data_IF_844112335670
#
_entry.id   IF_844112335670
#
_cell.length_a   1.000
_cell.length_b   1.000
_cell.length_c   1.000
_cell.angle_alpha   90.00
_cell.angle_beta   90.00
_cell.angle_gamma   90.00
#
_symmetry.space_group_name_H-M   'P 1'
#
loop_
_entity.id
_entity.type
_entity.pdbx_description
1 polymer ?
#
# COMPACT_ATOMS: atom_id res chain seq x y z
N UNK A 1 -16.66 -31.39 29.25
CA UNK A 1 -15.55 -30.96 29.03
C UNK A 1 -15.16 -29.65 28.53
N UNK A 2 -15.07 -28.82 29.20
CA UNK A 2 -15.27 -26.96 28.73
C UNK A 2 -14.15 -26.76 27.55
N UNK A 3 -14.71 -26.30 26.86
CA UNK A 3 -13.50 -25.34 26.07
C UNK A 3 -14.98 -24.16 25.69
N UNK A 4 -14.44 -23.13 26.85
CA UNK A 4 -14.93 -21.64 26.36
C UNK A 4 -13.85 -21.06 26.01
N UNK A 5 -13.69 -21.35 24.67
CA UNK A 5 -12.31 -20.20 23.73
C UNK A 5 -12.96 -18.82 23.96
N UNK A 6 -12.94 -17.88 24.81
CA UNK A 6 -13.57 -16.61 24.70
C UNK A 6 -12.89 -15.83 23.46
N UNK A 7 -13.42 -16.01 22.03
CA UNK A 7 -12.26 -14.60 21.25
C UNK A 7 -12.04 -13.38 21.93
N UNK A 8 -10.62 -13.48 22.02
CA UNK A 8 -9.88 -12.56 22.34
C UNK A 8 -10.08 -11.63 21.03
N UNK A 9 -11.12 -11.09 20.09
CA UNK A 9 -10.71 -10.12 19.43
C UNK A 9 -9.61 -9.02 20.12
N UNK A 10 -8.51 -9.11 19.43
CA UNK A 10 -7.35 -7.83 20.62
C UNK A 10 -7.87 -6.92 19.82
N UNK A 11 -8.15 -5.51 20.58
CA UNK A 11 -8.70 -4.19 19.38
C UNK A 11 -7.24 -3.72 18.96
N UNK A 12 -7.50 -2.86 18.27
CA UNK A 12 -6.51 -1.90 17.04
C UNK A 12 -5.36 -1.58 18.30
N UNK A 13 -4.30 -1.42 17.36
CA UNK A 13 -3.00 -0.53 18.02
C UNK A 13 -3.43 0.21 19.25
N UNK A 14 -3.10 0.42 20.23
CA UNK A 14 -3.17 1.64 21.67
C UNK A 14 -2.76 2.80 21.43
N UNK A 15 -3.17 3.38 21.41
CA UNK A 15 -3.12 5.24 20.90
C UNK A 15 -1.68 5.32 21.13
N UNK A 16 -0.69 4.48 22.15
CA UNK A 16 0.53 5.34 22.29
C UNK A 16 1.15 4.43 20.97
N UNK A 17 0.86 3.00 20.36
CA UNK A 17 1.85 2.92 19.53
C UNK A 17 0.96 3.77 18.15
N UNK A 18 0.26 4.30 17.91
CA UNK A 18 -0.05 4.48 16.85
C UNK A 18 0.70 6.16 17.03
N UNK A 19 0.96 6.86 18.49
CA UNK A 19 1.02 7.60 18.36
C UNK A 19 3.10 7.97 18.33
N UNK A 20 3.24 7.08 18.40
CA UNK A 20 4.67 6.63 18.20
C UNK A 20 4.90 6.11 16.43
N UNK A 21 4.26 5.74 15.93
CA UNK A 21 4.41 5.22 14.64
C UNK A 21 4.06 7.05 13.94
N UNK A 22 3.30 7.85 14.51
CA UNK A 22 2.69 8.87 13.46
C UNK A 22 4.47 9.74 14.21
N UNK A 23 4.64 10.31 15.06
CA UNK A 23 5.87 10.45 15.41
C UNK A 23 7.31 10.84 14.59
N UNK A 24 7.24 8.82 14.20
CA UNK A 24 8.32 8.50 13.47
C UNK A 24 7.94 8.83 12.48
N UNK A 25 6.78 8.71 11.82
CA UNK A 25 6.61 9.13 10.31
C UNK A 25 6.87 10.58 9.85
N UNK A 26 6.78 11.23 11.05
CA UNK A 26 6.95 13.09 10.54
C UNK A 26 8.59 13.40 11.38
N UNK A 27 9.26 13.04 12.25
CA UNK A 27 10.16 12.79 12.56
C UNK A 27 11.29 12.39 11.44
N UNK A 28 11.14 11.30 10.34
CA UNK A 28 11.70 11.04 9.41
C UNK A 28 11.45 12.01 8.37
N UNK A 29 10.38 12.71 7.78
CA UNK A 29 9.97 12.98 6.38
C UNK A 29 9.05 14.66 7.05
N UNK A 30 10.38 15.67 6.95
CA UNK A 30 9.72 17.25 7.34
C UNK A 30 9.78 17.55 6.29
N UNK A 31 8.66 17.97 6.78
CA UNK A 31 7.61 18.83 6.10
C UNK A 31 6.59 18.08 4.99
N UNK A 32 6.42 16.72 5.10
CA UNK A 32 5.43 15.51 4.58
C UNK A 32 4.29 16.51 5.22
N UNK A 33 3.56 16.14 3.87
CA UNK A 33 2.13 16.16 4.28
C UNK A 33 0.66 15.59 3.11
N UNK A 34 0.31 14.55 4.16
CA UNK A 34 -0.47 13.41 3.64
C UNK A 34 -1.17 13.99 2.21
N UNK A 35 -1.87 14.71 2.49
CA UNK A 35 -3.37 15.64 1.66
C UNK A 35 -2.51 16.19 0.89
N UNK A 36 -1.19 16.36 0.40
CA UNK A 36 -0.43 17.34 -1.01
C UNK A 36 0.42 15.46 -1.34
N UNK A 37 0.27 14.35 -1.23
CA UNK A 37 1.57 13.61 -1.22
C UNK A 37 0.63 12.49 -2.41
N UNK A 38 1.23 11.97 -3.60
CA UNK A 38 0.75 10.89 -4.58
C UNK A 38 0.85 9.96 -3.33
N UNK A 39 0.07 8.49 -3.67
CA UNK A 39 0.29 7.25 -3.18
C UNK A 39 0.56 6.57 -4.23
N UNK A 40 1.70 5.51 -4.18
CA UNK A 40 1.62 4.99 -5.27
C UNK A 40 1.73 3.13 -5.04
N UNK A 41 1.62 2.09 -5.82
CA UNK A 41 2.23 0.76 -5.40
C UNK A 41 2.31 0.34 -6.61
N UNK A 42 3.56 -0.48 -7.20
CA UNK A 42 3.70 -1.28 -8.36
C UNK A 42 3.15 -2.47 -8.24
N UNK A 43 2.32 -3.29 -9.03
CA UNK A 43 2.45 -4.51 -9.02
C UNK A 43 2.61 -5.51 -10.53
N UNK A 44 3.48 -6.25 -10.14
CA UNK A 44 4.53 -7.10 -10.98
C UNK A 44 5.28 -8.34 -10.30
N UNK A 45 6.35 -8.99 -11.12
CA UNK A 45 7.46 -9.41 -10.89
C UNK A 45 8.71 -8.89 -10.39
N UNK A 46 8.54 -7.61 -9.80
CA UNK A 46 9.73 -6.55 -10.39
C UNK A 46 10.73 -6.22 -11.48
N UNK A 47 11.84 -5.34 -11.14
CA UNK A 47 13.08 -5.45 -11.83
C UNK A 47 12.37 -4.70 -13.82
N UNK A 48 11.84 -3.91 -13.26
CA UNK A 48 11.17 -3.60 -14.62
C UNK A 48 10.31 -3.68 -15.18
N UNK A 49 9.53 -5.38 -14.87
CA UNK A 49 8.59 -6.15 -15.59
C UNK A 49 7.37 -6.00 -14.58
N UNK A 50 7.09 -4.53 -14.01
CA UNK A 50 5.94 -3.97 -14.06
C UNK A 50 4.65 -3.83 -14.37
N UNK A 51 3.36 -4.93 -13.99
CA UNK A 51 2.76 -5.16 -14.22
C UNK A 51 1.52 -4.05 -14.47
N UNK A 52 1.53 -3.44 -13.32
CA UNK A 52 0.64 -2.25 -12.78
C UNK A 52 1.22 -1.45 -11.84
N UNK A 53 0.54 -0.01 -11.95
CA UNK A 53 0.93 0.59 -10.91
C UNK A 53 -0.68 1.53 -10.31
N UNK A 54 -0.87 0.97 -9.34
CA UNK A 54 -1.74 2.16 -8.50
C UNK A 54 -1.16 3.42 -7.93
N UNK A 55 -2.08 4.52 -8.63
CA UNK A 55 -2.12 5.83 -7.91
C UNK A 55 -3.16 6.65 -7.23
N UNK A 56 -3.02 7.45 -5.94
CA UNK A 56 -4.08 7.88 -5.45
C UNK A 56 -3.45 9.20 -4.86
N UNK A 57 -4.33 9.90 -5.95
CA UNK A 57 -4.44 11.43 -5.33
C UNK A 57 -5.38 12.41 -4.14
N UNK A 58 -5.38 12.33 -2.85
CA UNK A 58 -6.03 12.72 -2.15
C UNK A 58 -6.94 14.02 -2.57
N UNK A 59 -6.38 15.03 -3.39
CA UNK A 59 -7.44 16.49 -3.86
C UNK A 59 -8.26 16.18 -4.56
N UNK A 60 -8.37 14.90 -4.65
CA UNK A 60 -9.80 14.77 -5.79
C UNK A 60 -10.56 14.48 -4.86
N UNK A 61 -12.18 13.93 -5.59
CA UNK A 61 -13.48 13.70 -4.48
C UNK A 61 -13.54 12.42 -5.27
N UNK A 62 -14.19 11.70 -4.06
CA UNK A 62 -14.72 10.11 -4.34
C UNK A 62 -13.69 9.13 -5.37
N UNK A 63 -14.29 8.79 -5.96
CA UNK A 63 -13.99 7.28 -6.80
C UNK A 63 -12.68 8.17 -7.68
N UNK A 64 -12.68 9.61 -8.17
CA UNK A 64 -11.90 10.04 -8.88
C UNK A 64 -10.19 10.16 -8.23
N UNK A 65 -10.15 10.27 -6.83
CA UNK A 65 -8.95 9.98 -6.27
C UNK A 65 -7.80 8.92 -6.74
N UNK A 66 -8.22 7.88 -7.49
CA UNK A 66 -7.43 6.68 -8.01
C UNK A 66 -7.38 6.56 -9.45
N UNK A 67 -6.41 6.02 -9.63
CA UNK A 67 -6.00 5.30 -11.06
C UNK A 67 -5.47 4.63 -10.92
N UNK A 68 -5.87 2.82 -11.94
CA UNK A 68 -4.97 1.98 -12.19
C UNK A 68 -4.15 2.26 -13.37
N UNK A 69 -2.98 2.36 -13.61
CA UNK A 69 -2.13 2.03 -15.14
C UNK A 69 -2.13 0.61 -14.94
N UNK A 70 -2.13 0.12 -16.13
CA UNK A 70 -2.15 -1.57 -16.97
C UNK A 70 -0.92 -1.30 -17.64
N UNK A 71 -0.16 -2.60 -17.48
CA UNK A 71 0.52 -2.47 -19.20
C UNK A 71 0.00 -3.36 -19.86
N UNK A 72 0.23 -3.70 -21.16
CA UNK A 72 -0.41 -4.64 -21.86
C UNK A 72 -0.12 -5.42 -21.95
N UNK A 73 0.29 -6.69 -23.21
CA UNK A 73 0.73 -7.78 -23.24
C UNK A 73 2.88 -7.62 -22.85
N UNK A 74 3.16 -8.65 -22.88
CA UNK A 74 4.93 -8.76 -22.20
C UNK A 74 5.63 -7.45 -22.86
N UNK A 75 5.29 -7.43 -24.43
CA UNK A 75 5.64 -6.22 -25.45
C UNK A 75 4.91 -4.64 -25.26
N UNK A 76 4.36 -4.61 -24.31
CA UNK A 76 4.59 -3.49 -23.78
C UNK A 76 3.85 -2.99 -22.46
N UNK A 77 5.55 -2.64 -21.98
CA UNK A 77 5.66 -2.10 -20.25
C UNK A 77 4.88 -1.39 -20.25
N UNK A 78 4.84 -0.83 -18.79
CA UNK A 78 4.09 0.42 -18.21
C UNK A 78 5.46 1.41 -19.03
N UNK A 79 4.55 2.82 -19.39
CA UNK A 79 5.13 3.86 -19.96
C UNK A 79 5.19 4.92 -19.87
N UNK A 80 5.85 5.92 -19.72
CA UNK A 80 6.08 7.30 -19.21
C UNK A 80 4.71 8.31 -19.93
N UNK A 81 4.81 7.88 -21.10
CA UNK A 81 3.33 8.36 -21.82
C UNK A 81 1.96 7.83 -20.94
N UNK A 82 1.94 6.48 -21.05
CA UNK A 82 0.86 5.77 -19.41
C UNK A 82 0.96 6.38 -18.80
N UNK A 83 1.80 7.06 -17.62
CA UNK A 83 1.84 7.78 -16.48
C UNK A 83 1.52 8.87 -16.68
N UNK A 84 1.58 9.74 -17.53
CA UNK A 84 1.37 11.09 -18.20
C UNK A 84 0.26 11.25 -18.24
N UNK A 85 -0.99 10.01 -18.83
CA UNK A 85 -2.29 10.50 -18.94
C UNK A 85 -3.12 9.71 -17.68
N UNK A 86 -2.25 9.42 -16.61
CA UNK A 86 -3.12 8.11 -15.65
C UNK A 86 -3.09 9.53 -14.38
N UNK A 87 -1.81 10.43 -14.93
CA UNK A 87 -1.75 11.80 -13.52
C UNK A 87 -2.50 12.72 -14.36
N UNK A 88 -2.67 13.26 -15.95
CA UNK A 88 -3.76 14.15 -16.37
C UNK A 88 -4.97 13.69 -15.67
N UNK A 89 -5.95 12.50 -15.69
CA UNK A 89 -6.54 11.87 -15.54
C UNK A 89 -7.01 12.24 -13.98
N UNK A 90 -6.09 12.14 -13.34
CA UNK A 90 -6.38 12.21 -11.75
C UNK A 90 -6.41 13.94 -11.55
N UNK A 91 -6.63 14.69 -12.32
CA UNK A 91 -6.21 16.27 -12.53
C UNK A 91 -4.60 16.67 -11.66
N UNK A 92 -3.59 15.76 -11.87
CA UNK A 92 -2.04 15.37 -10.74
C UNK A 92 -1.32 16.10 -11.47
N UNK A 93 -0.93 17.89 -11.25
CA UNK A 93 0.33 18.67 -11.39
C UNK A 93 1.57 17.51 -10.59
N UNK A 94 2.35 17.21 -11.40
CA UNK A 94 4.11 16.78 -10.57
C UNK A 94 4.48 17.69 -9.89
N UNK A 95 4.13 19.03 -10.21
CA UNK A 95 4.75 20.26 -9.51
C UNK A 95 3.60 20.67 -8.34
N UNK A 96 2.66 20.03 -7.70
CA UNK A 96 1.72 19.89 -6.45
C UNK A 96 2.25 19.05 -5.71
N UNK A 97 2.74 17.80 -6.29
CA UNK A 97 2.93 16.75 -5.37
C UNK A 97 4.03 17.35 -4.30
N UNK A 98 3.74 17.34 -3.18
CA UNK A 98 4.98 17.37 -2.37
C UNK A 98 5.43 16.29 -1.88
N UNK A 99 5.25 14.85 -1.90
CA UNK A 99 6.09 13.54 -1.45
C UNK A 99 5.19 12.75 -2.21
N UNK A 100 5.96 11.39 -2.53
CA UNK A 100 5.41 10.42 -3.01
C UNK A 100 5.56 8.98 -1.87
N UNK A 101 4.73 8.78 -1.65
CA UNK A 101 4.20 7.95 -0.64
C UNK A 101 4.16 6.32 -1.09
N UNK A 102 4.69 5.02 -0.66
CA UNK A 102 4.83 3.83 -0.61
C UNK A 102 4.76 2.99 0.57
N UNK A 103 4.54 2.07 0.28
CA UNK A 103 4.66 0.77 1.39
C UNK A 103 5.87 -0.22 0.49
N UNK A 104 7.15 -0.36 0.77
CA UNK A 104 7.74 -1.18 0.33
C UNK A 104 8.77 -1.68 1.10
N UNK A 105 9.89 -2.58 0.62
CA UNK A 105 10.99 -3.33 1.02
C UNK A 105 12.02 -1.58 0.75
N UNK A 106 13.30 -2.63 1.51
CA UNK A 106 14.49 -1.24 1.21
C UNK A 106 14.48 -0.67 2.35
N UNK A 107 15.55 0.26 2.51
CA UNK A 107 15.52 1.20 3.78
C UNK A 107 14.86 2.83 3.25
N UNK A 108 15.78 3.69 3.80
CA UNK A 108 14.95 5.28 3.28
C UNK A 108 15.11 5.30 1.91
N UNK A 109 15.77 4.84 1.28
CA UNK A 109 15.44 4.75 -0.57
C UNK A 109 14.88 3.23 -0.76
N UNK A 110 13.59 3.40 -0.73
CA UNK A 110 12.22 2.09 -1.18
C UNK A 110 13.06 1.53 -2.07
N UNK A 111 12.41 -0.06 -2.68
CA UNK A 111 12.64 -0.43 -4.16
C UNK A 111 11.40 -0.03 -4.45
N UNK A 112 10.74 0.35 -4.67
CA UNK A 112 9.57 1.10 -5.13
C UNK A 112 10.39 2.48 -5.85
N UNK A 113 10.91 3.01 -5.45
CA UNK A 113 11.94 4.52 -5.82
C UNK A 113 12.31 3.56 -7.04
N UNK A 114 13.12 2.48 -6.90
CA UNK A 114 14.11 1.88 -7.59
C UNK A 114 13.61 1.59 -9.09
N UNK A 115 12.42 0.88 -9.18
CA UNK A 115 11.38 0.41 -9.81
C UNK A 115 11.20 1.40 -10.60
N UNK A 116 10.45 2.73 -9.72
CA UNK A 116 9.51 4.10 -10.58
C UNK A 116 11.00 4.50 -11.39
N UNK A 117 12.13 4.48 -10.91
CA UNK A 117 13.22 5.25 -11.77
C UNK A 117 13.82 3.92 -12.71
N UNK A 118 13.81 2.83 -12.28
CA UNK A 118 13.98 2.06 -13.57
C UNK A 118 12.79 1.83 -15.03
N UNK A 119 11.41 2.14 -14.81
CA UNK A 119 10.82 2.28 -15.48
C UNK A 119 10.02 3.37 -16.18
N UNK A 120 10.07 4.36 -15.11
CA UNK A 120 9.89 5.79 -15.88
C UNK A 120 11.39 6.68 -16.27
N UNK A 121 12.34 6.42 -15.99
CA UNK A 121 13.41 6.91 -16.08
C UNK A 121 13.82 7.93 -14.64
N UNK A 122 15.31 7.75 -14.13
CA UNK A 122 16.08 8.69 -13.22
C UNK A 122 15.58 10.39 -13.13
N UNK A 123 15.30 10.47 -14.15
CA UNK A 123 15.12 12.09 -14.39
C UNK A 123 13.57 12.65 -13.79
N UNK A 124 12.50 11.45 -14.46
CA UNK A 124 11.18 11.93 -13.99
C UNK A 124 11.26 12.75 -13.03
N UNK A 125 10.16 13.90 -13.33
CA UNK A 125 9.68 15.08 -11.87
C UNK A 125 9.27 14.27 -10.20
N UNK A 126 8.61 12.88 -10.65
CA UNK A 126 8.34 12.24 -9.06
C UNK A 126 9.40 11.75 -9.01
N UNK A 127 10.57 11.17 -9.43
CA UNK A 127 11.85 10.54 -9.06
C UNK A 127 12.46 11.46 -8.20
N UNK A 128 12.00 13.15 -8.39
CA UNK A 128 13.13 14.00 -7.70
C UNK A 128 11.86 14.56 -6.51
N UNK A 129 10.77 14.05 -6.46
CA UNK A 129 10.39 14.04 -5.35
C UNK A 129 11.02 13.43 -3.71
N UNK A 130 10.47 13.96 -2.73
CA UNK A 130 10.72 13.28 -1.41
C UNK A 130 9.72 11.60 -1.43
N UNK A 131 10.13 10.58 -1.81
CA UNK A 131 9.95 9.42 -1.11
C UNK A 131 9.81 8.88 0.28
N UNK A 132 8.58 8.48 0.95
CA UNK A 132 7.81 8.37 1.65
C UNK A 132 7.92 7.14 1.71
N UNK A 133 8.31 5.97 2.52
CA UNK A 133 8.47 5.00 2.70
C UNK A 133 7.92 4.59 4.42
N UNK A 134 6.70 3.94 4.20
CA UNK A 134 5.80 3.78 5.40
C UNK A 134 6.19 2.13 6.00
N UNK A 135 6.92 0.93 5.19
CA UNK A 135 7.53 0.29 5.92
C UNK A 135 8.63 0.20 6.73
N UNK A 136 9.25 1.25 5.97
CA UNK A 136 10.26 1.85 7.39
C UNK A 136 10.06 2.81 8.60
N UNK A 137 9.22 3.30 8.42
CA UNK A 137 8.12 4.06 9.92
C UNK A 137 7.95 2.75 10.47
N UNK A 138 6.96 1.59 10.35
CA UNK A 138 6.89 0.66 10.66
C UNK A 138 7.58 -0.22 11.43
N UNK A 139 8.93 -0.54 10.14
CA UNK A 139 10.28 -1.11 11.00
C UNK A 139 10.85 -0.35 12.32
N UNK A 140 10.89 0.78 12.42
CA UNK A 140 11.40 2.07 13.22
C UNK A 140 10.82 2.04 14.33
N UNK A 141 9.30 1.79 14.25
CA UNK A 141 8.13 2.10 15.20
C UNK A 141 8.15 0.78 16.52
N UNK A 142 9.05 1.15 17.76
CA UNK A 142 8.88 -0.34 18.92
C UNK A 142 7.71 -1.03 19.25
N UNK A 143 6.98 -0.11 19.05
CA UNK A 143 5.70 0.08 19.84
C UNK A 143 4.20 -0.50 19.01
N UNK A 144 4.50 0.33 17.72
CA UNK A 144 3.84 -0.16 16.91
C UNK A 144 3.86 -1.44 16.32
N UNK A 145 5.52 -2.15 16.22
CA UNK A 145 5.88 -3.59 16.08
C UNK A 145 5.48 -4.41 16.99
N UNK A 146 5.57 -3.94 18.46
CA UNK A 146 4.87 -4.92 19.74
C UNK A 146 3.61 -4.95 18.71
N UNK A 147 2.92 -3.97 18.57
CA UNK A 147 1.46 -3.82 19.00
C UNK A 147 1.23 -5.31 17.44
N UNK A 148 1.67 -5.40 16.49
CA UNK A 148 1.41 -6.58 15.28
C UNK A 148 1.70 -7.46 15.51
N UNK A 149 2.97 -7.48 16.27
CA UNK A 149 3.37 -8.84 16.94
C UNK A 149 2.48 -9.70 18.22
N UNK A 150 2.02 -8.97 18.60
CA UNK A 150 1.17 -9.27 20.45
C UNK A 150 -0.42 -9.40 19.36
N UNK A 151 -0.94 -8.47 18.71
CA UNK A 151 -2.08 -8.99 17.68
C UNK A 151 -1.89 -10.36 16.41
N UNK A 152 -1.02 -10.05 15.96
CA UNK A 152 -0.67 -11.31 15.16
C UNK A 152 -1.61 -11.31 13.37
N UNK A 153 -2.27 -10.24 13.46
CA UNK A 153 -3.71 -9.91 12.67
C UNK A 153 -3.48 -10.84 11.23
N UNK A 154 -2.06 -10.89 10.44
CA UNK A 154 -1.80 -11.39 9.23
C UNK A 154 0.29 -12.04 9.85
N UNK A 155 -0.57 -13.46 9.03
CA UNK A 155 0.96 -14.31 9.50
C UNK A 155 1.20 -15.39 7.85
N UNK A 156 2.10 -15.22 7.90
CA UNK A 156 2.56 -15.63 6.62
C UNK A 156 2.37 -16.96 6.81
N UNK A 157 1.48 -18.10 5.68
CA UNK A 157 1.17 -19.26 5.84
C UNK A 157 2.30 -20.63 6.01
N UNK A 158 2.10 -21.03 7.08
CA UNK A 158 3.19 -22.01 7.57
C UNK A 158 4.64 -21.44 8.27
N UNK A 159 4.36 -19.95 8.78
CA UNK A 159 4.91 -19.16 9.76
C UNK A 159 3.89 -18.83 10.98
N UNK A 160 4.57 -19.13 12.32
CA UNK A 160 3.90 -18.27 13.64
C UNK A 160 4.52 -17.17 13.57
N UNK A 161 5.48 -16.47 12.80
CA UNK A 161 5.48 -15.00 13.22
C UNK A 161 4.54 -13.79 12.19
N UNK A 162 4.25 -13.03 12.92
CA UNK A 162 3.49 -11.82 12.64
C UNK A 162 4.33 -11.09 11.21
N UNK A 163 3.67 -11.28 10.19
CA UNK A 163 4.01 -10.64 9.62
C UNK A 163 3.64 -8.90 9.53
N UNK A 164 4.95 -7.87 8.88
CA UNK A 164 4.94 -6.37 8.88
C UNK A 164 4.79 -6.20 7.36
N UNK A 165 3.53 -6.69 7.09
CA UNK A 165 3.12 -5.99 5.75
C UNK A 165 1.75 -4.76 5.92
N UNK A 166 1.35 -4.07 4.66
CA UNK A 166 0.41 -3.42 4.53
C UNK A 166 -0.49 -3.61 5.52
N UNK A 167 -0.94 -5.04 4.97
CA UNK A 167 -2.22 -5.26 6.06
C UNK A 167 -2.21 -5.36 7.42
N UNK A 168 -1.25 -5.66 8.41
CA UNK A 168 -1.16 -5.54 9.77
C UNK A 168 -1.17 -3.58 9.86
N UNK A 169 -0.92 -2.95 9.44
CA UNK A 169 -0.83 -1.48 9.53
C UNK A 169 -2.19 -1.50 9.33
N UNK A 170 -2.52 -1.47 8.86
CA UNK A 170 -4.19 -1.52 8.19
C UNK A 170 -5.30 -1.67 9.62
N UNK A 171 -4.69 -2.98 10.22
CA UNK A 171 -5.40 -3.74 11.37
C UNK A 171 -5.23 -2.61 12.14
N UNK A 172 -3.88 -2.28 12.61
CA UNK A 172 -3.63 -1.51 13.98
C UNK A 172 -4.16 -0.02 13.88
N UNK A 173 -4.24 0.42 12.15
CA UNK A 173 -5.16 1.51 12.33
C UNK A 173 -6.82 1.55 11.94
N UNK A 174 -7.54 0.70 12.28
CA UNK A 174 -8.38 0.39 12.07
C UNK A 174 -9.60 0.74 10.79
N UNK A 175 -8.28 0.11 9.93
CA UNK A 175 -8.85 0.17 8.28
C UNK A 175 -9.19 -1.00 8.61
N UNK A 176 -10.28 -1.86 7.78
CA UNK A 176 -10.77 -3.01 7.51
C UNK A 176 -10.36 -3.35 5.92
N UNK A 177 -9.55 -4.47 5.51
CA UNK A 177 -9.59 -5.20 4.40
C UNK A 177 -10.79 -5.81 3.95
N UNK A 178 -11.34 -5.84 3.00
CA UNK A 178 -12.09 -6.92 2.62
C UNK A 178 -11.29 -8.20 2.48
N UNK A 179 -12.12 -9.68 3.18
CA UNK A 179 -11.81 -10.63 2.62
C UNK A 179 -11.36 -11.18 0.95
N UNK A 180 -11.79 -10.88 0.44
CA UNK A 180 -11.70 -10.93 -1.51
C UNK A 180 -10.44 -10.46 -1.22
N UNK A 181 -9.46 -9.24 -0.82
CA UNK A 181 -8.63 -8.65 -0.91
C UNK A 181 -7.66 -9.44 -0.13
N UNK A 182 -7.71 -9.64 0.36
CA UNK A 182 -6.59 -10.71 1.58
C UNK A 182 -5.57 -11.15 0.71
N UNK A 183 -3.93 -10.97 0.73
CA UNK A 183 -2.88 -11.59 0.00
C UNK A 183 -3.41 -13.31 -0.02
N UNK A 184 -2.82 -14.21 -0.79
CA UNK A 184 -2.83 -15.76 -1.01
C UNK A 184 -1.79 -16.09 0.11
N UNK A 185 -0.75 -15.90 0.40
CA UNK A 185 0.35 -16.30 1.31
C UNK A 185 -0.08 -16.02 2.59
N UNK A 186 -1.50 -15.45 3.23
CA UNK A 186 -1.25 -15.17 4.62
C UNK A 186 -2.20 -16.17 5.11
N UNK A 187 -2.37 -16.20 6.15
CA UNK A 187 -3.45 -16.70 7.61
C UNK A 187 -4.19 -15.43 7.93
N UNK A 188 -4.92 -14.84 8.77
CA UNK A 188 -5.87 -13.90 9.57
C UNK A 188 -5.97 -14.06 10.55
N UNK A 189 -6.04 -13.10 11.71
CA UNK A 189 -6.73 -13.37 13.00
C UNK A 189 -8.18 -14.62 13.10
N UNK A 190 -9.18 -14.15 11.72
CA UNK A 190 -10.20 -15.17 11.85
C UNK A 190 -9.53 -16.63 11.48
N UNK A 191 -8.83 -16.98 11.20
CA UNK A 191 -8.26 -18.65 10.50
C UNK A 191 -8.54 -18.49 9.15
N UNK A 192 -8.87 -17.53 8.83
CA UNK A 192 -9.22 -17.57 6.90
C UNK A 192 -7.58 -17.50 6.41
N UNK A 193 -7.35 -18.11 5.04
CA UNK A 193 -6.43 -17.56 4.39
C UNK A 193 -6.97 -16.94 3.37
N UNK A 194 -6.10 -15.77 2.93
CA UNK A 194 -6.31 -14.97 1.84
C UNK A 194 -6.20 -15.80 0.44
N UNK A 195 -7.18 -15.31 -0.58
CA UNK A 195 -7.19 -16.12 -1.68
C UNK A 195 -6.68 -15.05 -3.16
N UNK A 196 -6.00 -13.64 -2.44
CA UNK A 196 -6.20 -12.80 -3.55
C UNK A 196 -4.39 -13.29 -4.33
N UNK A 197 -4.65 -13.91 -5.28
CA UNK A 197 -3.52 -14.11 -6.36
C UNK A 197 -3.36 -13.20 -7.32
N UNK A 198 -2.73 -11.83 -7.07
CA UNK A 198 -2.05 -10.78 -7.82
C UNK A 198 -1.50 -10.93 -9.15
N UNK A 199 -0.94 -11.92 -9.23
CA UNK A 199 0.09 -11.79 -10.13
C UNK A 199 -0.39 -12.91 -11.35
N UNK A 200 -1.19 -13.80 -10.84
CA UNK A 200 -1.78 -14.77 -11.57
C UNK A 200 -3.21 -13.81 -12.29
N UNK A 201 -3.83 -13.14 -12.04
CA UNK A 201 -4.66 -12.28 -12.53
C UNK A 201 -4.32 -11.38 -13.16
N UNK A 202 -2.86 -10.70 -13.04
CA UNK A 202 -2.22 -9.29 -14.06
C UNK A 202 -2.05 -10.51 -14.99
N UNK A 203 -1.79 -11.32 -14.93
CA UNK A 203 -1.38 -12.65 -16.64
C UNK A 203 -2.35 -12.63 -16.82
N UNK A 204 -4.00 -13.02 -16.50
CA UNK A 204 -5.19 -13.54 -17.27
C UNK A 204 -5.67 -12.36 -18.20
N UNK A 205 -5.47 -10.98 -17.38
CA UNK A 205 -5.80 -9.79 -17.81
C UNK A 205 -5.05 -9.17 -19.12
N UNK A 206 -3.50 -9.43 -18.72
CA UNK A 206 -2.71 -9.10 -19.84
C UNK A 206 -2.62 -10.22 -21.34
N UNK A 207 -2.99 -11.46 -20.88
CA UNK A 207 -3.49 -12.06 -22.05
C UNK A 207 -4.22 -11.92 -23.01
N UNK A 208 -5.89 -11.42 -22.27
CA UNK A 208 -6.89 -11.18 -22.75
C UNK A 208 -8.26 -12.34 -22.32
N UNK A 209 -7.51 -12.87 -21.32
CA UNK A 209 -8.16 -14.55 -20.47
C UNK A 209 -9.05 -13.99 -19.60
N UNK A 210 -8.86 -12.92 -19.53
CA UNK A 210 -9.65 -12.29 -17.81
C UNK A 210 -10.80 -11.43 -18.53
N UNK A 211 -11.82 -11.07 -17.10
CA UNK A 211 -13.13 -10.98 -17.22
C UNK A 211 -13.27 -9.28 -16.30
N UNK A 212 -14.36 -9.11 -16.72
CA UNK A 212 -14.59 -7.86 -15.90
C UNK A 212 -14.22 -7.59 -14.35
N UNK A 213 -15.14 -8.99 -13.78
CA UNK A 213 -14.78 -9.24 -12.79
C UNK A 213 -13.80 -9.08 -12.08
N UNK A 214 -12.81 -9.98 -13.10
CA UNK A 214 -10.99 -10.20 -12.84
C UNK A 214 -10.77 -8.60 -12.52
N UNK A 215 -10.80 -7.55 -13.51
CA UNK A 215 -10.64 -6.02 -13.67
C UNK A 215 -11.06 -5.64 -12.52
N UNK A 216 -12.23 -5.65 -12.18
CA UNK A 216 -12.60 -4.84 -11.11
C UNK A 216 -11.99 -5.62 -9.74
N UNK A 217 -11.55 -6.94 -9.32
CA UNK A 217 -11.00 -6.90 -8.14
C UNK A 217 -9.45 -6.55 -8.01
N UNK A 218 -8.94 -6.88 -9.64
CA UNK A 218 -7.87 -6.09 -9.41
C UNK A 218 -8.16 -4.41 -9.49
N UNK A 219 -8.75 -3.78 -9.58
CA UNK A 219 -9.11 -2.16 -8.96
C UNK A 219 -9.17 -1.90 -7.89
N UNK A 220 -9.88 -2.96 -7.28
CA UNK A 220 -10.36 -3.18 -5.32
C UNK A 220 -9.01 -3.00 -4.99
N UNK A 221 -8.37 -4.00 -5.51
CA UNK A 221 -7.09 -4.65 -4.60
C UNK A 221 -6.14 -3.54 -4.59
N UNK A 222 -5.71 -2.93 -5.87
CA UNK A 222 -4.69 -1.80 -6.05
C UNK A 222 -5.27 -0.72 -5.08
N UNK A 223 -6.89 -0.49 -5.58
CA UNK A 223 -7.22 0.57 -4.57
C UNK A 223 -6.66 0.61 -3.08
N UNK A 224 -7.44 -0.49 -2.79
CA UNK A 224 -7.10 -0.76 -1.09
C UNK A 224 -5.68 -0.46 -0.86
N UNK A 225 -4.86 -0.88 -1.38
CA UNK A 225 -3.40 -0.33 -1.39
C UNK A 225 -2.99 0.88 -0.70
N UNK A 226 -2.95 1.73 -1.90
CA UNK A 226 -3.07 3.17 -1.72
C UNK A 226 -3.62 3.79 -0.97
N UNK A 227 -5.44 3.56 -0.98
CA UNK A 227 -6.30 4.62 -0.36
C UNK A 227 -5.77 3.96 1.05
N UNK A 228 -5.20 2.83 1.86
CA UNK A 228 -5.18 2.67 3.13
C UNK A 228 -3.69 3.71 3.36
N UNK A 229 -2.32 3.74 2.77
CA UNK A 229 -1.91 4.42 3.13
C UNK A 229 -1.91 5.94 3.07
N UNK A 230 -3.03 6.07 2.17
CA UNK A 230 -3.54 7.67 2.69
C UNK A 230 -4.19 7.60 3.72
N UNK A 231 -5.21 6.93 4.67
CA UNK A 231 -6.14 6.98 5.62
C UNK A 231 -4.67 6.85 6.80
N UNK A 232 -4.28 5.88 7.03
CA UNK A 232 -2.90 5.72 7.66
C UNK A 232 -2.01 6.99 8.17
N UNK A 233 -1.81 8.01 6.95
CA UNK A 233 -0.79 8.98 7.11
C UNK A 233 -1.95 9.61 7.34
N UNK A 234 -2.68 9.88 7.07
CA UNK A 234 -4.08 10.76 7.41
C UNK A 234 -3.99 10.95 9.24
N UNK A 235 -4.67 10.30 9.49
CA UNK A 235 -4.64 9.48 10.84
C UNK A 235 -3.26 10.23 11.59
N UNK A 236 -2.53 9.44 11.36
CA UNK A 236 -0.95 9.87 12.00
C UNK A 236 -1.03 11.50 11.96
N UNK A 237 -1.44 12.29 10.93
CA UNK A 237 -1.24 13.77 10.69
C UNK A 237 -2.36 14.45 12.00
N UNK A 238 -3.54 13.60 12.14
CA UNK A 238 -4.74 13.97 13.27
C UNK A 238 -3.90 14.06 14.60
N UNK A 239 -3.36 12.31 14.95
CA UNK A 239 -3.07 12.03 15.72
C UNK A 239 -2.16 13.18 16.67
N UNK A 240 -1.22 13.95 15.67
CA UNK A 240 0.04 14.82 15.93
C UNK A 240 -0.93 16.35 16.56
N UNK A 241 -1.79 16.17 15.91
CA UNK A 241 -2.74 17.93 15.97
C UNK A 241 -3.68 17.72 17.11
N UNK A 242 -3.76 16.76 17.70
CA UNK A 242 -4.51 16.86 19.23
C UNK A 242 -3.92 17.10 20.04
#
# INVERSE_FOLDING_TARGET
MKFRGSRRQFPPASESAKLQFASKLFDLHDGFRPTKSLYLDFEGSGAGHEAALGLYWPQRKGTERFRLLLSGDDDRPLSATGLKYALEDLHCACSEVNSVVVFSGGEIESDELHRFREVFGKNHVLAQKTWVNMHVVLRKSSEMKRSVRDHRYVRKIGRQMAHYSLEALEWEFGIRRCPDLRGHDCTYADQATGNMKILELLKRLRTGDGTDEDSALLEAYCRQDVESLFKVARESEKILRR
#
